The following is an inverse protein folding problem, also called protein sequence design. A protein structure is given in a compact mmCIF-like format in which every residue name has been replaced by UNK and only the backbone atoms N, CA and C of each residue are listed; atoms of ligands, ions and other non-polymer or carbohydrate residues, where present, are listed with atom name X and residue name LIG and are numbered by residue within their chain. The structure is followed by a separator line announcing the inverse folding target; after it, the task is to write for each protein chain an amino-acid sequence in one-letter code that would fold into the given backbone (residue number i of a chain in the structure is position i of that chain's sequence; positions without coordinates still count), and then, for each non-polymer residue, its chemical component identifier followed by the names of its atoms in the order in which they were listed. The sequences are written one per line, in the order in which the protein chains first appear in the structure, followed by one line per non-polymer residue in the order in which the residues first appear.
data_IF_447216707026
#
_entry.id   IF_447216707026
#
_cell.length_a   1.000
_cell.length_b   1.000
_cell.length_c   1.000
_cell.angle_alpha   90.00
_cell.angle_beta   90.00
_cell.angle_gamma   90.00
#
_symmetry.space_group_name_H-M   'P 1'
#
loop_
_entity.id
_entity.type
_entity.pdbx_description
1 polymer ?
#
# COMPACT_ATOMS: atom_id res chain seq x y z
N UNK A 1 9.31 -9.26 -26.45
CA UNK A 1 9.65 -8.20 -26.20
C UNK A 1 10.43 -8.50 -24.30
N UNK A 2 11.44 -9.07 -24.49
CA UNK A 2 11.97 -9.11 -22.88
C UNK A 2 12.40 -7.05 -22.50
N UNK A 3 11.38 -7.31 -21.33
CA UNK A 3 11.99 -6.20 -20.25
C UNK A 3 13.24 -6.21 -19.73
N UNK A 4 13.78 -4.50 -20.13
CA UNK A 4 15.25 -4.12 -19.45
C UNK A 4 15.27 -4.70 -18.00
N UNK A 5 16.57 -5.10 -17.62
CA UNK A 5 16.70 -5.45 -16.09
C UNK A 5 16.71 -4.48 -15.01
N UNK A 6 16.48 -2.80 -15.65
CA UNK A 6 15.86 -1.84 -14.91
C UNK A 6 14.52 -2.09 -14.83
N UNK A 7 13.65 -2.46 -15.83
CA UNK A 7 12.16 -2.42 -15.37
C UNK A 7 12.08 -3.67 -14.26
N UNK A 8 12.74 -4.76 -14.98
CA UNK A 8 12.13 -5.51 -13.94
C UNK A 8 12.41 -5.14 -12.24
N UNK A 9 13.48 -4.66 -11.69
CA UNK A 9 13.68 -4.10 -10.47
C UNK A 9 13.00 -3.38 -10.29
N UNK A 10 12.22 -2.51 -10.97
CA UNK A 10 11.70 -1.34 -10.71
C UNK A 10 10.03 -2.27 -9.82
N UNK A 11 9.77 -2.96 -10.80
CA UNK A 11 8.37 -3.89 -10.85
C UNK A 11 8.82 -4.96 -10.07
N UNK A 12 9.81 -5.45 -9.30
CA UNK A 12 10.33 -6.16 -7.80
C UNK A 12 10.20 -4.82 -6.60
N UNK A 13 10.55 -3.91 -6.82
CA UNK A 13 10.75 -2.65 -5.68
C UNK A 13 9.20 -2.54 -5.46
N UNK A 14 8.03 -2.17 -6.28
CA UNK A 14 6.65 -2.61 -6.30
C UNK A 14 5.98 -3.13 -5.43
N UNK A 15 6.74 -4.32 -6.13
CA UNK A 15 5.38 -5.85 -5.75
C UNK A 15 6.16 -6.35 -3.68
N UNK A 16 7.16 -6.29 -3.62
CA UNK A 16 7.47 -6.06 -2.43
C UNK A 16 6.82 -5.14 -0.97
N UNK A 17 6.65 -3.67 -1.93
CA UNK A 17 5.93 -2.92 -1.21
C UNK A 17 4.11 -3.89 -0.33
N UNK A 18 3.62 -5.11 -0.82
CA UNK A 18 2.36 -5.74 -0.27
C UNK A 18 3.41 -6.79 0.23
N UNK A 19 4.29 -6.80 0.67
CA UNK A 19 5.09 -7.19 1.77
C UNK A 19 4.97 -6.92 3.34
N UNK A 20 4.41 -7.69 4.23
CA UNK A 20 3.94 -6.92 5.67
C UNK A 20 5.97 -6.57 6.23
N UNK A 21 5.68 -5.33 6.44
CA UNK A 21 6.40 -4.21 6.65
C UNK A 21 7.41 -3.84 5.81
N UNK A 22 7.60 -4.90 4.69
CA UNK A 22 8.53 -4.00 3.65
C UNK A 22 8.22 -2.41 3.26
N UNK A 23 6.64 -2.49 3.22
CA UNK A 23 6.51 -0.96 2.80
C UNK A 23 6.90 0.27 3.56
N UNK A 24 6.82 0.17 4.84
CA UNK A 24 7.45 0.71 5.94
C UNK A 24 8.81 0.77 6.09
N UNK A 25 9.38 -0.27 5.93
CA UNK A 25 11.01 0.05 6.04
C UNK A 25 11.56 0.60 4.39
N UNK A 26 10.85 0.80 3.46
CA UNK A 26 10.80 1.70 1.96
C UNK A 26 10.77 3.16 2.08
N UNK A 27 9.36 3.20 3.22
CA UNK A 27 8.98 4.60 3.75
C UNK A 27 10.17 5.13 4.09
N UNK A 28 11.02 4.90 5.01
CA UNK A 28 12.35 5.29 5.77
C UNK A 28 13.55 5.15 4.79
N UNK A 29 14.02 4.26 3.84
CA UNK A 29 15.39 3.69 3.38
C UNK A 29 14.98 4.45 2.33
N UNK A 30 14.19 4.56 1.41
CA UNK A 30 14.66 4.88 0.12
C UNK A 30 14.42 6.48 -0.16
N UNK A 31 15.45 6.66 -0.53
CA UNK A 31 15.94 8.67 -0.29
C UNK A 31 15.24 9.09 -1.47
N UNK A 32 15.03 8.24 -2.74
CA UNK A 32 14.39 8.62 -3.90
C UNK A 32 13.56 7.99 -4.56
N UNK A 33 12.20 8.09 -4.26
CA UNK A 33 10.87 7.68 -4.20
C UNK A 33 10.47 8.16 -5.36
N UNK A 34 9.77 7.65 -6.53
CA UNK A 34 9.13 8.06 -6.66
C UNK A 34 7.43 7.69 -6.99
N UNK A 35 6.68 8.81 -7.55
CA UNK A 35 5.55 8.58 -7.27
C UNK A 35 4.70 7.62 -7.56
N UNK A 36 5.23 6.65 -8.00
CA UNK A 36 4.50 5.48 -8.35
C UNK A 36 5.28 4.20 -7.19
N UNK A 37 6.21 4.34 -7.24
CA UNK A 37 7.22 3.56 -5.76
C UNK A 37 6.57 4.16 -4.07
N UNK A 38 6.26 5.17 -4.82
CA UNK A 38 5.45 6.54 -2.97
C UNK A 38 3.73 5.69 -2.95
N UNK A 39 3.15 5.70 -4.33
CA UNK A 39 1.99 5.03 -4.26
C UNK A 39 1.91 3.36 -3.79
N UNK A 40 2.70 2.42 -4.27
CA UNK A 40 2.66 1.44 -3.81
C UNK A 40 3.48 1.34 -2.54
N UNK A 41 3.87 2.24 -1.75
CA UNK A 41 4.20 2.09 -0.52
C UNK A 41 3.26 2.56 0.70
N UNK A 42 2.65 3.88 -0.05
CA UNK A 42 0.76 3.97 0.51
C UNK A 42 -0.06 3.18 0.67
N UNK A 43 -0.27 2.09 -0.62
CA UNK A 43 -0.83 1.28 -0.29
C UNK A 43 -0.40 -0.06 0.24
N UNK A 44 0.43 -0.61 0.36
CA UNK A 44 1.32 -1.84 1.55
C UNK A 44 0.90 -1.54 2.69
N UNK A 45 1.65 0.17 3.05
CA UNK A 45 1.27 0.43 4.50
C UNK A 45 -0.24 0.89 5.17
N UNK A 46 -1.30 1.02 4.39
CA UNK A 46 -2.53 1.16 4.65
C UNK A 46 -3.42 0.12 4.67
N UNK A 47 -2.95 -0.50 3.83
CA UNK A 47 -3.27 -2.77 3.81
C UNK A 47 -2.54 -3.27 5.20
N UNK A 48 -1.45 -3.20 5.83
CA UNK A 48 -0.99 -3.44 7.19
C UNK A 48 -1.78 -2.99 8.35
N UNK A 49 -1.80 -1.50 8.28
CA UNK A 49 -2.07 -0.81 9.44
C UNK A 49 -3.74 -0.97 9.28
N UNK A 50 -4.50 -1.49 7.95
CA UNK A 50 -5.85 -1.53 8.11
C UNK A 50 -6.55 -3.22 8.66
N UNK A 51 -5.20 -3.82 8.17
CA UNK A 51 -5.69 -5.25 8.64
C UNK A 51 -5.19 -5.38 10.16
N UNK A 52 -3.80 -5.04 10.62
CA UNK A 52 -3.56 -4.96 12.15
C UNK A 52 -4.64 -4.73 12.82
N UNK A 53 -5.39 -3.26 12.51
CA UNK A 53 -6.36 -2.60 13.44
C UNK A 53 -7.65 -3.64 13.15
N UNK A 54 -8.01 -4.16 12.17
CA UNK A 54 -9.14 -5.10 11.79
C UNK A 54 -9.05 -6.50 12.56
N UNK A 55 -8.02 -6.97 13.01
CA UNK A 55 -7.61 -8.22 13.25
C UNK A 55 -7.53 -7.96 14.94
N UNK A 56 -6.85 -6.76 15.49
CA UNK A 56 -7.17 -6.67 16.85
C UNK A 56 -8.25 -6.06 17.89
N UNK A 57 -9.34 -5.75 16.24
CA UNK A 57 -10.80 -5.60 16.80
C UNK A 57 -11.70 -7.09 16.49
N UNK A 58 -11.04 -7.87 15.60
CA UNK A 58 -11.88 -9.52 15.34
C UNK A 58 -11.00 -10.44 16.21
N UNK A 59 -10.59 -10.22 17.04
CA UNK A 59 -9.23 -11.53 17.39
C UNK A 59 -9.97 -12.33 18.35
N UNK A 60 -9.94 -13.48 17.77
CA UNK A 60 -11.02 -14.95 17.61
C UNK A 60 -10.74 -15.96 16.40
N UNK A 61 -12.21 -16.35 16.43
CA UNK A 61 -12.32 -17.81 15.35
C UNK A 61 -12.02 -16.90 14.14
N UNK A 62 -12.20 -15.77 14.02
CA UNK A 62 -12.06 -14.76 12.47
C UNK A 62 -10.78 -14.38 12.30
N UNK A 63 -9.64 -14.34 12.90
CA UNK A 63 -8.52 -13.81 12.63
C UNK A 63 -7.96 -14.36 11.49
N UNK A 64 -7.75 -16.33 11.87
CA UNK A 64 -7.61 -16.88 10.50
C UNK A 64 -7.39 -16.42 9.34
N UNK A 65 -9.38 -16.55 9.44
CA UNK A 65 -9.62 -15.93 8.28
C UNK A 65 -8.72 -14.99 7.45
N UNK A 66 -9.35 -13.64 8.40
CA UNK A 66 -8.42 -12.34 7.95
C UNK A 66 -7.32 -12.59 7.74
N UNK A 67 -6.46 -13.48 8.12
CA UNK A 67 -5.22 -13.52 7.72
C UNK A 67 -5.03 -13.77 6.40
N UNK A 68 -6.04 -14.90 5.85
CA UNK A 68 -5.49 -15.74 4.70
C UNK A 68 -6.12 -14.68 3.59
N UNK A 69 -7.59 -13.88 3.75
CA UNK A 69 -7.94 -12.71 3.39
C UNK A 69 -6.89 -11.71 3.06
N UNK A 70 -6.18 -10.93 3.90
CA UNK A 70 -4.77 -10.51 4.07
C UNK A 70 -3.68 -10.82 2.75
N UNK A 71 -3.25 -11.90 2.98
CA UNK A 71 -2.57 -12.41 2.68
C UNK A 71 -2.52 -12.72 0.96
N UNK A 72 -3.87 -13.12 0.79
CA UNK A 72 -4.51 -13.34 -0.62
C UNK A 72 -4.73 -11.71 -1.39
N UNK A 73 -5.18 -10.66 -0.96
CA UNK A 73 -4.89 -9.51 -1.41
C UNK A 73 -3.49 -9.20 -1.64
N UNK A 74 -2.82 -9.10 -0.56
CA UNK A 74 -1.19 -8.89 -0.68
C UNK A 74 -0.74 -9.18 -2.02
N UNK A 75 -0.61 -10.87 -1.69
CA UNK A 75 0.32 -11.48 -2.73
C UNK A 75 -0.91 -11.00 -4.28
N UNK A 76 -2.22 -10.86 -4.52
CA UNK A 76 -2.64 -10.22 -5.91
C UNK A 76 -2.11 -9.18 -5.73
N UNK A 77 -2.03 -8.14 -5.50
CA UNK A 77 -1.14 -6.86 -5.71
C UNK A 77 -0.17 -6.87 -5.99
N UNK A 78 0.57 -7.91 -5.44
CA UNK A 78 1.90 -8.03 -5.56
C UNK A 78 2.54 -8.47 -6.93
N UNK A 79 1.32 -9.92 -7.09
CA UNK A 79 1.70 -9.97 -8.89
C UNK A 79 1.36 -9.37 -9.29
N UNK A 80 0.63 -8.61 -9.75
CA UNK A 80 0.19 -7.33 -10.33
C UNK A 80 1.40 -6.07 -10.92
N UNK A 81 1.54 -5.62 -9.40
CA UNK A 81 2.64 -4.39 -9.47
C UNK A 81 4.15 -5.52 -9.53
N UNK A 82 4.60 -7.09 -9.70
CA UNK A 82 5.33 -7.46 -10.23
C UNK A 82 5.37 -7.46 -12.04
N UNK A 83 4.36 -7.82 -12.28
CA UNK A 83 3.26 -7.75 -14.29
C UNK A 83 4.18 -6.41 -14.40
N UNK A 84 3.73 -5.32 -13.77
CA UNK A 84 4.32 -4.47 -14.43
C UNK A 84 3.05 -3.32 -14.56
N UNK A 85 1.59 -4.37 -14.16
CA UNK A 85 0.35 -3.92 -14.59
C UNK A 85 -0.02 -2.42 -13.17
N UNK A 86 -0.67 -1.28 -13.80
CA UNK A 86 -1.15 -0.07 -12.78
C UNK A 86 -1.88 -1.39 -11.62
N UNK A 87 -1.34 -0.36 -10.41
CA UNK A 87 -2.05 -0.88 -9.47
C UNK A 87 -3.20 0.20 -8.94
N UNK A 88 -4.72 0.15 -8.78
CA UNK A 88 -5.33 1.33 -8.76
C UNK A 88 -6.27 0.93 -7.54
N UNK A 89 -6.27 1.69 -6.41
CA UNK A 89 -6.94 1.53 -4.71
C UNK A 89 -7.65 2.52 -4.72
N UNK A 90 -8.68 3.01 -5.73
CA UNK A 90 -9.45 4.29 -5.40
C UNK A 90 -10.24 4.25 -4.02
N UNK A 91 -10.10 3.34 -3.32
CA UNK A 91 -10.76 3.55 -2.00
C UNK A 91 -10.20 4.22 -1.29
N UNK A 92 -8.38 4.01 -1.09
CA UNK A 92 -7.60 4.46 -0.81
C UNK A 92 -7.06 5.97 -1.43
N UNK A 93 -7.06 6.02 -3.00
CA UNK A 93 -6.85 7.27 -3.19
C UNK A 93 -7.99 8.45 -2.88
N UNK A 94 -9.27 8.06 -2.71
CA UNK A 94 -10.43 8.47 -2.50
C UNK A 94 -10.44 9.37 -1.19
N UNK A 95 -9.70 8.09 -0.25
CA UNK A 95 -9.73 8.45 1.69
C UNK A 95 -8.48 9.50 1.33
N UNK A 96 -7.18 9.27 0.97
CA UNK A 96 -6.62 10.52 0.66
C UNK A 96 -6.98 11.53 0.31
N UNK A 97 -7.34 12.37 -0.64
CA UNK A 97 -8.28 12.71 -1.29
C UNK A 97 -8.92 14.20 0.23
N UNK A 98 -10.06 13.18 0.51
CA UNK A 98 -11.07 13.52 1.99
C UNK A 98 -10.31 13.89 2.85
N UNK A 99 -9.08 13.30 3.20
CA UNK A 99 -8.21 13.55 4.44
C UNK A 99 -8.14 14.95 4.32
N UNK A 100 -7.41 15.50 3.20
CA UNK A 100 -6.46 16.58 2.41
C UNK A 100 -7.64 17.53 2.53
N UNK A 101 -8.37 17.43 1.98
CA UNK A 101 -9.90 18.33 2.31
C UNK A 101 -10.29 18.90 3.32
N UNK A 102 -9.96 17.68 4.26
CA UNK A 102 -10.80 18.06 5.73
C UNK A 102 -9.67 18.65 6.27
N UNK A 103 -8.75 18.65 6.17
CA UNK A 103 -7.15 19.30 6.49
C UNK A 103 -7.26 20.67 6.32
N UNK A 104 -7.49 21.35 4.74
CA UNK A 104 -7.33 22.45 4.60
C UNK A 104 -8.35 23.27 5.16
N UNK A 105 -9.73 22.77 5.39
CA UNK A 105 -10.93 23.14 5.94
C UNK A 105 -10.41 23.13 7.01
N UNK A 106 -10.00 22.91 8.03
CA UNK A 106 -9.88 22.94 9.57
C UNK A 106 -8.55 24.11 9.30
N UNK A 107 -7.73 24.05 8.52
CA UNK A 107 -6.32 24.91 8.93
C UNK A 107 -7.00 25.98 8.40
N UNK A 108 -7.79 26.75 7.43
CA UNK A 108 -8.54 27.52 6.88
C UNK A 108 -9.57 28.18 8.17
N UNK A 109 -10.46 27.39 9.10
CA UNK A 109 -10.94 28.09 10.38
C UNK A 109 -10.11 28.22 11.71
N UNK A 110 -8.85 27.59 11.50
CA UNK A 110 -7.99 28.20 12.67
C UNK A 110 -7.35 29.54 12.29
N UNK A 111 -7.49 29.98 11.13
CA UNK A 111 -6.72 31.51 10.52
C UNK A 111 -7.98 32.73 10.44
#
# INVERSE_FOLDING_TARGET
MGKSETSKNMNLKHALCYIPLVAVIFFFTESNKSAELMKHIKYGIVLFIGYSLLQSLLAGILGPLLFFIYIGITVFLGFKAYNGEKVELEHIDNLEQKIKEKLETTEKKKK
#
